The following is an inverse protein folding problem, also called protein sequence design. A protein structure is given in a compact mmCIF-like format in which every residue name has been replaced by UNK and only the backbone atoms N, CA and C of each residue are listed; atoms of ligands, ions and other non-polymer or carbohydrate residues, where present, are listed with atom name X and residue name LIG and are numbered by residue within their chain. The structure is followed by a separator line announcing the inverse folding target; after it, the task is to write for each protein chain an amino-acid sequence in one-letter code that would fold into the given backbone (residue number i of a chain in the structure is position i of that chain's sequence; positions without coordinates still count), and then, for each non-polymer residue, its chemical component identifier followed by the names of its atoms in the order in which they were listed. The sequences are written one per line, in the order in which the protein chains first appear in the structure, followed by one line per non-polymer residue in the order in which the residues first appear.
data_IF_920900467426
#
_entry.id   IF_920900467426
#
_cell.length_a   1.000
_cell.length_b   1.000
_cell.length_c   1.000
_cell.angle_alpha   90.00
_cell.angle_beta   90.00
_cell.angle_gamma   90.00
#
_symmetry.space_group_name_H-M   'P 1'
#
loop_
_entity.id
_entity.type
_entity.pdbx_description
1 polymer ?
#
# COMPACT_ATOMS: atom_id res chain seq x y z
N UNK A 1 0.22 10.91 -1.26
CA UNK A 1 1.57 10.09 -1.22
C UNK A 1 2.14 9.46 -2.48
N UNK A 2 3.21 9.69 -2.42
CA UNK A 2 3.99 9.30 -3.96
C UNK A 2 5.04 8.00 -3.32
N UNK A 3 4.80 6.82 -4.04
CA UNK A 3 5.49 5.87 -3.97
C UNK A 3 6.45 5.70 -4.91
N UNK A 4 7.92 5.79 -4.44
CA UNK A 4 9.20 5.97 -5.26
C UNK A 4 9.95 4.32 -5.31
N UNK A 5 10.42 4.00 -6.54
CA UNK A 5 10.83 2.92 -6.56
C UNK A 5 12.37 2.87 -7.17
N UNK A 6 13.32 2.47 -6.38
CA UNK A 6 15.10 2.64 -6.95
C UNK A 6 15.23 1.66 -8.39
N UNK A 7 15.72 2.81 -8.96
CA UNK A 7 15.97 1.85 -10.54
C UNK A 7 16.67 1.01 -10.99
N UNK A 8 16.15 0.46 -11.87
CA UNK A 8 16.87 -1.02 -12.47
C UNK A 8 18.44 -1.05 -12.95
N UNK A 9 19.18 -1.57 -12.34
CA UNK A 9 20.67 -1.31 -13.08
C UNK A 9 20.71 -0.94 -14.30
N UNK A 10 20.07 -1.57 -15.31
CA UNK A 10 19.89 -0.59 -17.14
C UNK A 10 19.97 0.76 -17.14
N UNK A 11 18.99 1.15 -16.00
CA UNK A 11 18.35 2.76 -16.87
C UNK A 11 19.20 3.84 -16.04
N UNK A 12 20.29 3.76 -15.55
CA UNK A 12 21.34 4.69 -14.63
C UNK A 12 22.66 4.17 -14.71
N UNK A 13 23.33 5.54 -14.35
CA UNK A 13 24.72 5.45 -15.26
C UNK A 13 25.16 4.94 -13.85
N UNK A 14 26.46 3.88 -13.90
CA UNK A 14 26.61 2.84 -12.64
C UNK A 14 27.08 3.85 -11.76
N UNK A 15 27.95 4.67 -11.96
CA UNK A 15 28.42 5.73 -11.04
C UNK A 15 26.80 6.34 -9.85
N UNK A 16 25.86 6.14 -10.48
CA UNK A 16 24.79 6.57 -9.91
C UNK A 16 24.21 5.84 -8.99
N UNK A 17 24.22 4.28 -9.42
CA UNK A 17 23.71 2.82 -9.03
C UNK A 17 24.72 2.74 -7.92
N UNK A 18 26.05 3.32 -7.77
CA UNK A 18 26.87 2.75 -6.35
C UNK A 18 26.75 4.01 -5.57
N UNK A 19 25.92 5.26 -5.73
CA UNK A 19 25.66 5.97 -4.74
C UNK A 19 24.50 5.65 -4.27
N UNK A 20 23.34 4.58 -4.64
CA UNK A 20 22.06 4.38 -4.12
C UNK A 20 22.25 3.22 -3.31
N UNK A 21 21.30 3.45 -1.76
CA UNK A 21 21.93 2.63 -1.09
C UNK A 21 21.50 1.10 -1.36
N UNK A 22 22.00 0.06 -0.82
CA UNK A 22 21.23 -1.24 -1.22
C UNK A 22 20.26 -1.89 -0.52
N UNK A 23 19.27 -2.47 -0.56
CA UNK A 23 18.19 -2.87 -0.03
C UNK A 23 18.40 -2.89 1.10
N UNK A 24 17.52 -2.22 1.92
CA UNK A 24 17.36 -1.96 3.44
C UNK A 24 18.43 -1.65 3.93
N UNK A 25 19.76 -1.08 3.39
CA UNK A 25 20.35 -0.19 3.80
C UNK A 25 19.98 1.28 4.22
N UNK A 26 20.44 2.08 4.93
CA UNK A 26 19.80 3.34 5.53
C UNK A 26 20.46 4.45 5.01
N UNK A 27 19.66 4.92 4.59
CA UNK A 27 20.27 6.15 3.49
C UNK A 27 19.82 7.40 4.82
N UNK A 28 20.67 8.12 5.45
CA UNK A 28 20.08 9.33 6.20
C UNK A 28 20.80 10.29 5.08
N UNK A 29 18.99 10.21 4.58
CA UNK A 29 19.54 11.64 3.43
C UNK A 29 19.96 13.29 3.52
N UNK A 30 19.06 13.41 5.43
CA UNK A 30 18.97 14.53 6.09
C UNK A 30 19.48 13.84 7.28
N UNK A 31 19.83 15.06 8.67
CA UNK A 31 19.70 14.99 9.63
C UNK A 31 18.55 15.37 10.36
N UNK A 32 17.72 14.72 11.06
CA UNK A 32 16.10 15.64 10.90
C UNK A 32 16.58 16.49 12.21
N UNK A 33 15.95 18.16 11.74
CA UNK A 33 16.03 18.65 12.51
C UNK A 33 14.45 19.39 13.19
N UNK A 34 14.42 19.13 14.29
CA UNK A 34 12.90 18.65 14.85
C UNK A 34 12.20 20.18 15.56
N UNK A 35 10.96 20.44 15.22
CA UNK A 35 10.25 21.34 16.17
C UNK A 35 9.99 21.25 17.80
N UNK A 36 11.15 20.12 18.29
CA UNK A 36 10.93 20.21 19.54
C UNK A 36 11.57 18.27 20.28
N UNK A 37 11.98 17.61 19.31
CA UNK A 37 12.64 16.40 18.99
C UNK A 37 11.75 15.04 19.16
N UNK A 38 10.84 15.13 18.58
CA UNK A 38 9.58 14.32 18.20
C UNK A 38 9.46 13.77 16.65
N UNK A 39 10.01 14.35 15.75
CA UNK A 39 10.42 13.69 14.49
C UNK A 39 11.40 12.63 13.99
N UNK A 40 11.40 11.93 13.79
CA UNK A 40 11.91 10.74 13.02
C UNK A 40 12.01 10.95 11.64
N UNK A 41 12.56 11.55 10.75
CA UNK A 41 13.13 11.58 9.24
C UNK A 41 13.94 10.36 9.19
N UNK A 42 13.60 9.20 9.41
CA UNK A 42 14.13 7.86 8.60
C UNK A 42 13.72 7.31 6.86
N UNK A 43 14.47 7.83 6.35
CA UNK A 43 14.17 7.22 5.00
C UNK A 43 14.89 5.73 5.02
N UNK A 44 14.28 4.78 4.66
CA UNK A 44 14.18 3.03 4.53
C UNK A 44 13.88 3.27 2.78
N UNK A 45 14.79 2.09 2.47
CA UNK A 45 14.18 1.34 0.78
C UNK A 45 13.81 0.07 1.24
N UNK A 46 13.07 -0.20 1.56
CA UNK A 46 12.51 -1.57 1.44
C UNK A 46 11.31 -2.25 0.43
N UNK A 47 11.10 -3.23 0.47
CA UNK A 47 10.10 -3.79 -0.35
C UNK A 47 8.51 -3.43 0.24
N UNK A 48 7.79 -3.35 -0.50
CA UNK A 48 6.26 -3.12 -0.50
C UNK A 48 5.88 -4.26 0.63
N UNK A 49 6.41 -5.68 0.48
CA UNK A 49 5.46 -6.45 1.75
C UNK A 49 6.49 -5.99 2.85
N UNK A 50 7.83 -5.90 2.91
CA UNK A 50 8.39 -5.53 4.19
C UNK A 50 7.31 -4.31 4.85
N UNK A 51 7.14 -3.18 4.33
CA UNK A 51 6.27 -2.56 5.13
C UNK A 51 4.73 -2.90 5.60
N UNK A 52 4.37 -3.62 5.15
CA UNK A 52 3.20 -4.44 5.02
C UNK A 52 3.02 -4.90 6.16
N UNK A 53 3.99 -5.72 6.30
CA UNK A 53 4.33 -6.70 7.45
C UNK A 53 4.77 -5.93 8.90
N UNK A 54 5.50 -5.34 8.64
CA UNK A 54 5.96 -4.03 9.78
C UNK A 54 4.43 -3.32 10.59
N UNK A 55 3.70 -3.26 9.71
CA UNK A 55 2.33 -2.13 9.73
C UNK A 55 1.63 -3.44 10.30
N UNK A 56 1.60 -4.50 9.98
CA UNK A 56 0.69 -5.99 10.51
C UNK A 56 1.30 -6.17 12.45
N UNK A 57 2.84 -6.34 12.37
CA UNK A 57 3.10 -5.84 13.48
C UNK A 57 3.63 -4.69 14.42
N UNK A 58 2.10 -3.89 14.06
CA UNK A 58 2.30 -2.71 14.38
C UNK A 58 3.38 -2.15 14.99
N UNK A 59 4.50 -2.13 14.18
CA UNK A 59 6.31 -1.57 14.24
C UNK A 59 6.07 -0.28 13.67
N UNK A 60 5.36 0.29 12.66
CA UNK A 60 5.09 1.50 11.82
C UNK A 60 3.25 1.72 12.01
N UNK A 61 2.79 2.13 11.67
CA UNK A 61 1.65 3.01 11.00
C UNK A 61 1.48 2.97 9.80
N UNK A 62 0.73 2.23 9.14
CA UNK A 62 0.50 2.93 7.47
C UNK A 62 -1.09 3.14 7.55
N UNK A 63 -1.64 4.37 7.29
CA UNK A 63 -3.00 4.62 7.01
C UNK A 63 -3.75 3.57 5.48
N UNK A 64 -5.27 3.17 6.43
CA UNK A 64 -5.78 2.63 4.92
C UNK A 64 -5.31 2.76 3.65
N UNK A 65 -5.34 3.91 3.08
CA UNK A 65 -4.77 4.25 1.61
C UNK A 65 -3.67 3.80 1.11
N UNK A 66 -2.34 4.31 2.05
CA UNK A 66 -1.36 3.90 2.28
C UNK A 66 -0.96 2.13 2.19
N UNK A 67 -1.89 1.54 3.00
CA UNK A 67 -0.97 0.13 3.01
C UNK A 67 -2.20 -0.42 2.05
N UNK A 68 -3.00 -0.02 1.12
CA UNK A 68 -3.88 -0.40 0.27
C UNK A 68 -2.87 -0.29 -1.34
N UNK A 69 -2.36 0.58 -0.95
CA UNK A 69 -1.37 0.62 -2.48
C UNK A 69 0.06 -0.22 -2.28
N UNK A 70 0.73 -0.06 -1.29
CA UNK A 70 1.55 -1.12 -0.57
C UNK A 70 1.00 -2.43 -1.07
N UNK A 71 0.14 -2.91 -0.52
CA UNK A 71 -0.20 -4.48 -1.08
C UNK A 71 -0.40 -4.54 -2.65
N UNK A 72 -1.07 -4.10 -3.51
CA UNK A 72 -1.20 -3.62 -4.68
C UNK A 72 0.19 -3.89 -4.80
N UNK A 73 0.78 -3.11 -4.58
CA UNK A 73 2.49 -3.26 -5.43
C UNK A 73 3.40 -4.14 -5.17
N UNK A 74 3.49 -4.40 -3.86
CA UNK A 74 3.85 -5.99 -3.18
C UNK A 74 3.07 -7.00 -4.53
N UNK A 75 1.94 -7.30 -4.81
CA UNK A 75 1.33 -8.31 -5.45
C UNK A 75 1.94 -8.04 -6.91
N UNK A 76 3.08 -7.08 -7.30
CA UNK A 76 3.82 -7.49 -8.57
C UNK A 76 5.58 -7.17 -7.97
N UNK A 77 5.58 -6.73 -7.57
CA UNK A 77 7.09 -6.92 -7.52
C UNK A 77 7.75 -7.77 -6.53
N UNK A 78 7.52 -8.24 -5.54
CA UNK A 78 7.62 -8.99 -4.30
C UNK A 78 7.12 -10.13 -4.73
N UNK A 79 6.95 -10.90 -5.65
CA UNK A 79 6.93 -12.42 -5.85
C UNK A 79 7.97 -12.81 -5.46
N UNK A 80 7.50 -14.35 -5.22
CA UNK A 80 8.53 -15.24 -4.91
C UNK A 80 9.17 -15.65 -6.17
N UNK A 81 10.61 -16.66 -6.81
CA UNK A 81 11.70 -15.62 -6.31
C UNK A 81 11.85 -14.24 -6.17
N UNK A 82 11.85 -13.52 -5.06
CA UNK A 82 12.44 -12.40 -4.83
C UNK A 82 14.48 -11.93 -5.00
N UNK A 83 14.72 -12.94 -4.14
CA UNK A 83 16.12 -12.76 -4.42
C UNK A 83 16.80 -13.69 -5.71
N UNK A 84 17.22 -12.87 -6.01
CA UNK A 84 17.92 -13.67 -7.62
C UNK A 84 17.32 -13.66 -8.63
N UNK A 85 16.30 -12.62 -8.71
CA UNK A 85 14.95 -12.77 -10.02
C UNK A 85 16.11 -11.82 -10.80
N UNK A 86 16.35 -12.15 -12.19
CA UNK A 86 16.71 -11.88 -13.06
C UNK A 86 16.19 -10.80 -13.54
N UNK A 87 17.42 -9.55 -14.04
CA UNK A 87 17.06 -8.24 -14.59
C UNK A 87 15.97 -7.80 -15.81
N UNK A 88 15.65 -8.90 -16.61
CA UNK A 88 14.51 -9.46 -17.49
C UNK A 88 13.11 -9.42 -16.49
N UNK A 89 13.54 -10.37 -15.39
CA UNK A 89 12.12 -10.34 -14.70
C UNK A 89 11.52 -8.94 -13.74
N UNK A 90 12.83 -8.65 -13.28
CA UNK A 90 12.19 -7.22 -13.28
C UNK A 90 11.65 -6.51 -13.69
N UNK A 91 12.11 -6.48 -14.50
CA UNK A 91 12.07 -5.04 -15.91
C UNK A 91 10.02 -5.63 -16.08
N UNK A 92 9.93 -6.86 -16.66
CA UNK A 92 8.71 -7.20 -16.75
C UNK A 92 7.50 -7.29 -15.38
N UNK A 93 7.89 -7.27 -14.16
CA UNK A 93 7.36 -7.46 -12.98
C UNK A 93 6.73 -5.59 -13.32
N UNK A 94 7.98 -4.79 -13.38
CA UNK A 94 7.47 -3.29 -13.46
C UNK A 94 6.06 -2.99 -14.94
N UNK A 95 6.73 -3.62 -15.72
CA UNK A 95 6.10 -3.74 -16.99
C UNK A 95 4.39 -3.91 -16.76
N UNK A 96 4.13 -4.85 -15.75
CA UNK A 96 2.73 -5.21 -15.43
C UNK A 96 2.12 -4.71 -14.46
N UNK A 97 3.18 -4.16 -13.84
CA UNK A 97 2.31 -2.70 -12.56
C UNK A 97 2.07 -1.32 -13.10
N UNK A 98 2.71 -1.09 -14.03
CA UNK A 98 2.50 -0.15 -14.86
C UNK A 98 1.15 -0.49 -15.54
N UNK A 99 1.01 -1.67 -16.67
CA UNK A 99 -0.66 -1.68 -17.05
C UNK A 99 -1.47 -1.99 -16.34
N UNK A 100 -1.37 -2.84 -14.94
CA UNK A 100 -2.43 -2.61 -13.94
C UNK A 100 -2.76 -1.35 -13.44
N UNK A 101 -1.90 -0.06 -13.22
CA UNK A 101 -2.04 1.34 -13.13
C UNK A 101 -3.00 1.77 -13.94
N UNK A 102 -3.01 1.12 -15.12
CA UNK A 102 -3.57 2.02 -16.54
C UNK A 102 -4.89 0.89 -16.65
N UNK A 103 -4.68 -0.11 -16.06
CA UNK A 103 -6.26 -0.81 -15.88
C UNK A 103 -7.24 -0.88 -15.79
N UNK A 104 -8.73 -1.26 -15.79
CA UNK A 104 -9.63 -1.23 -15.12
C UNK A 104 -10.47 0.11 -15.96
N UNK A 105 -11.84 -0.18 -14.99
CA UNK A 105 -12.80 1.76 -15.09
C UNK A 105 -13.10 2.18 -13.93
N UNK A 106 -12.61 3.04 -13.55
CA UNK A 106 -11.82 3.93 -13.66
C UNK A 106 -10.24 3.57 -13.54
N UNK A 107 -9.65 3.64 -14.54
CA UNK A 107 -7.96 3.06 -14.57
C UNK A 107 -7.42 3.41 -13.16
N UNK A 108 -6.28 2.76 -12.30
CA UNK A 108 -6.00 3.37 -11.17
C UNK A 108 -5.36 4.58 -10.84
N UNK A 109 -4.92 5.44 -12.23
CA UNK A 109 -4.75 7.02 -12.46
C UNK A 109 -5.69 7.94 -11.68
N UNK A 110 -6.97 7.37 -11.97
CA UNK A 110 -7.98 8.29 -11.86
C UNK A 110 -8.97 7.91 -10.93
N UNK A 111 -8.90 6.59 -9.76
CA UNK A 111 -9.59 6.19 -9.04
C UNK A 111 -8.93 7.43 -7.58
N UNK A 112 -10.25 7.39 -7.20
CA UNK A 112 -10.16 8.52 -5.46
C UNK A 112 -10.43 7.41 -4.50
N UNK A 113 -9.77 7.12 -3.93
CA UNK A 113 -9.66 6.03 -2.64
C UNK A 113 -9.63 7.04 -1.22
N UNK A 114 -11.47 7.08 -0.80
CA UNK A 114 -11.51 7.65 0.13
C UNK A 114 -12.28 6.62 0.94
N UNK A 115 -11.59 5.97 1.98
CA UNK A 115 -12.10 4.80 2.65
C UNK A 115 -13.28 5.17 3.75
N UNK A 116 -14.45 4.68 3.55
CA UNK A 116 -15.26 4.59 4.49
C UNK A 116 -16.24 3.69 5.01
N UNK A 117 -16.55 3.66 6.47
CA UNK A 117 -17.00 2.27 7.29
C UNK A 117 -18.32 1.71 6.55
N UNK A 118 -18.14 0.20 6.23
CA UNK A 118 -19.36 -0.19 5.39
C UNK A 118 -19.59 -1.04 6.57
N UNK A 119 -19.13 -1.78 7.38
CA UNK A 119 -19.80 -2.67 8.01
C UNK A 119 -18.58 -2.27 9.63
N UNK A 120 -18.96 -3.41 10.48
CA UNK A 120 -17.93 -3.87 11.27
C UNK A 120 -18.02 -5.42 11.62
N UNK A 121 -16.92 -6.11 11.44
CA UNK A 121 -17.19 -7.78 11.68
C UNK A 121 -17.13 -8.13 12.99
N UNK A 122 -17.54 -9.32 13.22
CA UNK A 122 -17.59 -9.83 14.75
C UNK A 122 -16.63 -9.92 15.45
N UNK A 123 -15.31 -9.87 15.32
CA UNK A 123 -13.75 -9.43 15.64
C UNK A 123 -13.58 -8.46 15.67
N UNK A 124 -14.76 -7.22 15.76
CA UNK A 124 -14.12 -5.80 15.77
C UNK A 124 -13.45 -5.11 15.07
N UNK A 125 -13.13 -5.45 13.78
CA UNK A 125 -12.43 -4.78 12.56
C UNK A 125 -13.88 -4.30 11.88
N UNK A 126 -13.27 -2.96 11.45
CA UNK A 126 -13.86 -1.92 10.62
C UNK A 126 -13.82 -2.40 9.67
N UNK A 127 -14.87 -2.79 8.56
CA UNK A 127 -14.42 -3.09 6.88
C UNK A 127 -14.78 -1.73 6.14
N UNK A 128 -13.92 -1.05 5.59
CA UNK A 128 -13.82 0.05 5.00
C UNK A 128 -13.98 0.18 3.11
N UNK A 129 -15.20 0.43 2.57
CA UNK A 129 -15.36 0.37 1.58
C UNK A 129 -15.03 1.31 0.83
N UNK A 130 -13.86 1.73 -0.32
CA UNK A 130 -13.29 2.00 -1.42
C UNK A 130 -14.17 2.41 -2.83
N UNK A 131 -15.13 2.54 -2.73
CA UNK A 131 -15.76 2.60 -3.93
C UNK A 131 -16.41 4.27 -4.29
N UNK A 132 -16.87 5.27 -3.09
CA UNK A 132 -17.18 6.34 -2.98
C UNK A 132 -16.31 7.27 -3.11
N UNK A 133 -16.07 8.28 -3.48
CA UNK A 133 -14.96 9.22 -3.79
C UNK A 133 -14.88 10.27 -2.15
N UNK A 134 -14.67 11.07 -1.40
CA UNK A 134 -14.94 11.97 -0.11
C UNK A 134 -15.78 12.93 -0.57
N UNK A 135 -16.80 13.37 0.70
CA UNK A 135 -17.82 14.37 0.08
C UNK A 135 -17.30 15.58 -0.66
N UNK A 136 -15.79 16.04 -0.69
CA UNK A 136 -15.51 17.13 -1.52
C UNK A 136 -15.60 16.73 -3.04
N UNK A 137 -15.73 15.94 -3.25
CA UNK A 137 -15.53 15.13 -4.83
C UNK A 137 -17.50 14.98 -4.87
N UNK A 138 -18.33 15.32 -4.22
CA UNK A 138 -20.02 15.01 -4.47
C UNK A 138 -20.44 15.79 -5.70
N UNK A 139 -21.19 15.09 -6.43
CA UNK A 139 -21.65 15.73 -7.79
C UNK A 139 -19.99 15.51 -9.17
N UNK A 140 -19.51 14.94 -8.94
CA UNK A 140 -18.42 14.96 -9.73
C UNK A 140 -18.76 13.25 -9.95
N UNK A 141 -17.71 12.66 -11.13
CA UNK A 141 -17.57 11.60 -12.12
C UNK A 141 -16.44 10.95 -11.19
N UNK A 142 -16.30 10.82 -10.51
CA UNK A 142 -15.03 10.41 -9.60
C UNK A 142 -15.51 9.32 -8.94
N UNK A 143 -14.50 7.98 -8.79
CA UNK A 143 -15.08 7.00 -8.43
C UNK A 143 -13.71 6.06 -7.82
N UNK A 144 -13.92 5.77 -6.73
CA UNK A 144 -12.23 4.60 -5.85
C UNK A 144 -12.22 3.31 -6.41
N UNK A 145 -12.12 2.20 -5.58
CA UNK A 145 -12.24 0.76 -5.94
C UNK A 145 -13.31 0.29 -5.46
N UNK A 146 -14.28 -0.74 -6.63
CA UNK A 146 -15.03 -1.35 -6.03
C UNK A 146 -14.83 -3.31 -5.70
N UNK A 147 -13.80 -3.12 -5.69
CA UNK A 147 -13.63 -5.10 -5.62
C UNK A 147 -12.86 -5.14 -4.26
N UNK A 148 -12.37 -4.53 -3.99
CA UNK A 148 -11.68 -4.26 -2.28
C UNK A 148 -11.89 -3.49 -1.36
N UNK A 149 -12.08 -4.22 -0.11
CA UNK A 149 -12.19 -3.68 0.92
C UNK A 149 -11.24 -3.47 2.36
N UNK A 150 -10.60 -2.26 2.53
CA UNK A 150 -9.57 -2.32 3.85
C UNK A 150 -10.11 -2.69 5.23
N UNK A 151 -9.89 -4.16 5.91
CA UNK A 151 -10.42 -4.30 7.41
C UNK A 151 -9.05 -3.71 8.75
N UNK A 152 -9.92 -3.13 9.28
CA UNK A 152 -8.87 -2.24 9.82
C UNK A 152 -9.39 -2.33 11.91
N UNK A 153 -8.46 -2.33 12.96
CA UNK A 153 -9.18 -1.91 14.42
C UNK A 153 -8.38 -0.53 14.27
N UNK A 154 -9.48 0.24 14.54
CA UNK A 154 -8.90 1.79 15.40
C UNK A 154 -8.89 1.52 16.41
N UNK A 155 -7.63 1.62 17.50
CA UNK A 155 -7.16 1.70 18.78
C UNK A 155 -6.41 3.10 19.39
N UNK A 156 -7.19 3.99 20.07
CA UNK A 156 -6.52 5.30 20.57
C UNK A 156 -6.22 5.85 19.59
N UNK A 157 -6.96 6.08 18.26
CA UNK A 157 -6.72 6.65 17.38
C UNK A 157 -5.68 6.73 16.08
N UNK A 158 -5.41 5.09 16.39
CA UNK A 158 -4.33 4.86 15.59
C UNK A 158 -4.92 3.04 14.58
N UNK A 159 -4.36 3.60 13.54
CA UNK A 159 -5.11 1.86 12.77
C UNK A 159 -4.04 1.03 12.79
N UNK A 160 -4.72 -0.21 13.62
CA UNK A 160 -3.98 -1.33 13.21
C UNK A 160 -4.64 -2.82 12.63
N UNK A 161 -4.28 -3.73 12.79
CA UNK A 161 -4.54 -4.49 12.44
C UNK A 161 -5.07 -4.51 10.93
N UNK A 162 -4.36 -3.90 9.87
CA UNK A 162 -4.54 -3.83 8.64
C UNK A 162 -4.59 -4.55 7.74
N UNK A 163 -5.77 -4.95 6.67
CA UNK A 163 -6.18 -6.22 5.78
C UNK A 163 -6.61 -5.42 4.68
N UNK A 164 -6.59 -5.83 3.10
CA UNK A 164 -6.55 -5.90 2.28
C UNK A 164 -7.63 -7.06 2.03
N UNK A 165 -8.70 -7.18 1.45
CA UNK A 165 -9.66 -8.57 1.32
C UNK A 165 -10.49 -8.10 -0.03
N UNK A 166 -10.93 -8.96 -0.71
CA UNK A 166 -12.10 -9.20 -1.72
C UNK A 166 -13.35 -8.81 -1.25
N UNK A 167 -13.56 -7.81 -1.67
CA UNK A 167 -14.97 -6.93 -1.06
C UNK A 167 -16.01 -8.50 -0.86
N UNK A 168 -16.71 -8.99 -2.08
CA UNK A 168 -16.96 -10.19 -1.80
C UNK A 168 -17.04 -11.08 -0.79
N UNK A 169 -15.92 -11.58 -1.09
CA UNK A 169 -15.19 -12.83 0.10
C UNK A 169 -15.39 -12.33 1.83
N UNK A 170 -15.33 -11.14 1.75
CA UNK A 170 -15.15 -10.71 3.35
C UNK A 170 -16.59 -10.51 3.59
N UNK A 171 -17.68 -9.86 2.94
CA UNK A 171 -18.92 -9.73 3.14
C UNK A 171 -19.57 -11.30 2.77
N UNK A 172 -19.00 -11.95 2.16
CA UNK A 172 -19.79 -13.64 2.53
C UNK A 172 -19.27 -13.88 3.76
N UNK A 173 -18.14 -14.02 4.29
CA UNK A 173 -17.60 -14.95 5.88
C UNK A 173 -18.28 -13.93 6.70
N UNK A 174 -18.65 -12.59 6.76
CA UNK A 174 -19.65 -12.13 7.96
C UNK A 174 -21.24 -12.31 7.94
N UNK A 175 -21.59 -12.58 6.28
CA UNK A 175 -22.87 -13.53 6.77
C UNK A 175 -22.90 -14.64 7.18
N UNK A 176 -21.84 -15.83 6.94
CA UNK A 176 -21.97 -16.91 7.46
C UNK A 176 -21.80 -17.21 8.50
N UNK A 177 -21.50 -16.27 9.34
CA UNK A 177 -20.79 -16.12 10.60
C UNK A 177 -21.90 -15.30 11.47
N UNK A 178 -22.77 -14.73 10.87
CA UNK A 178 -24.05 -13.79 11.20
C UNK A 178 -25.17 -15.03 11.70
N UNK A 179 -25.24 -16.29 10.36
CA UNK A 179 -26.07 -17.54 10.78
C UNK A 179 -26.10 -18.75 11.64
N UNK A 180 -24.67 -18.16 12.17
CA UNK A 180 -24.43 -19.17 13.19
C UNK A 180 -24.73 -18.97 14.67
#
# INVERSE_FOLDING_TARGET
MYLYFLPLPTDVDKAVLAELPAEGERDQLESPTSDGGIEVTEAQFLPAMEWIDRARKAEIILFPPQFLLLHLVSGFLDKEPRAGASLEEMLKRRQQLVEFVHSGSPSWVHKCISPKMIQMTGDGRSVLGLSEPGPELNGTDRQGESERVVLVRFKKGSAREVEVGWKKDVMQQEREKSNL
#
